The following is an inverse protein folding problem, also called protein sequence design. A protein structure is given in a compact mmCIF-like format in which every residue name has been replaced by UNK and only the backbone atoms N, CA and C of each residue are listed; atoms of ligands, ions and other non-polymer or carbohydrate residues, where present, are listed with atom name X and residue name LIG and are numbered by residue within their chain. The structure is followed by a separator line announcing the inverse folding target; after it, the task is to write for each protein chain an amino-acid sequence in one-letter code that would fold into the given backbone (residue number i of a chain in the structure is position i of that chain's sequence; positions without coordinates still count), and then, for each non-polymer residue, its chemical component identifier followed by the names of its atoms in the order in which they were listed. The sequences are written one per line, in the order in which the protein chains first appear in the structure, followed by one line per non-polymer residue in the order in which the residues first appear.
data_IF_199315670313
#
_entry.id   IF_199315670313
#
_cell.length_a   1.000
_cell.length_b   1.000
_cell.length_c   1.000
_cell.angle_alpha   90.00
_cell.angle_beta   90.00
_cell.angle_gamma   90.00
#
_symmetry.space_group_name_H-M   'P 1'
#
loop_
_entity.id
_entity.type
_entity.pdbx_description
1 polymer ?
#
# COMPACT_ATOMS: atom_id res chain seq x y z
N UNK A 1 3.22 -16.18 -14.93
CA UNK A 1 4.05 -15.70 -13.81
C UNK A 1 3.52 -16.97 -12.39
N UNK A 2 4.48 -17.91 -11.54
CA UNK A 2 3.92 -17.86 -10.26
C UNK A 2 3.42 -17.00 -9.33
N UNK A 3 2.48 -17.89 -8.54
CA UNK A 3 1.77 -16.64 -7.51
C UNK A 3 2.61 -16.14 -6.60
N UNK A 4 3.94 -17.16 -6.25
CA UNK A 4 5.18 -16.77 -5.24
C UNK A 4 5.96 -15.25 -6.43
N UNK A 5 6.04 -15.48 -7.22
CA UNK A 5 6.56 -14.47 -8.26
C UNK A 5 5.45 -13.36 -8.38
N UNK A 6 4.47 -13.54 -8.66
CA UNK A 6 3.69 -12.23 -8.52
C UNK A 6 3.74 -11.61 -6.58
N UNK A 7 3.42 -12.72 -5.42
CA UNK A 7 3.65 -11.98 -4.43
C UNK A 7 4.97 -10.95 -4.25
N UNK A 8 6.26 -12.06 -4.40
CA UNK A 8 7.44 -10.60 -4.88
C UNK A 8 7.35 -9.70 -5.18
N UNK A 9 6.85 -9.25 -6.34
CA UNK A 9 6.19 -7.94 -7.01
C UNK A 9 5.49 -7.39 -6.54
N UNK A 10 4.31 -7.60 -5.74
CA UNK A 10 3.87 -6.86 -4.76
C UNK A 10 4.23 -6.06 -3.43
N UNK A 11 5.17 -7.61 -3.29
CA UNK A 11 5.94 -6.96 -1.81
C UNK A 11 6.91 -6.17 -2.24
N UNK A 12 7.84 -5.90 -2.95
CA UNK A 12 8.62 -5.15 -3.81
C UNK A 12 8.44 -3.42 -4.19
N UNK A 13 7.03 -3.95 -4.69
CA UNK A 13 6.47 -2.75 -4.61
C UNK A 13 5.69 -1.92 -4.00
N UNK A 14 5.51 -2.88 -3.37
CA UNK A 14 4.96 -1.86 -1.67
C UNK A 14 6.02 -0.78 -1.09
N UNK A 15 7.19 -1.67 -1.04
CA UNK A 15 8.16 -1.07 -0.27
C UNK A 15 8.48 0.38 -0.88
N UNK A 16 8.57 0.76 -2.52
CA UNK A 16 8.12 1.76 -3.16
C UNK A 16 7.31 2.85 -2.87
N UNK A 17 6.72 2.62 -1.51
CA UNK A 17 5.41 3.50 -1.10
C UNK A 17 6.49 4.76 -0.14
N UNK A 18 7.15 4.08 0.10
CA UNK A 18 8.18 4.25 1.28
C UNK A 18 8.98 5.86 0.43
N UNK A 19 10.16 5.88 -0.34
CA UNK A 19 10.55 7.04 -0.97
C UNK A 19 8.96 7.87 -1.53
N UNK A 20 8.44 7.52 -2.42
CA UNK A 20 7.31 8.02 -2.67
C UNK A 20 6.30 8.75 -1.82
N UNK A 21 6.14 8.64 -0.53
CA UNK A 21 5.58 8.80 0.99
C UNK A 21 6.59 10.50 1.19
N UNK A 22 7.88 9.72 1.46
CA UNK A 22 9.12 10.95 1.67
C UNK A 22 9.04 12.09 0.65
N UNK A 23 9.09 12.02 -0.77
CA UNK A 23 8.70 12.57 -1.43
C UNK A 23 7.56 13.63 -1.56
N UNK A 24 6.23 12.94 -1.42
CA UNK A 24 5.14 13.29 -1.40
C UNK A 24 5.03 14.47 0.06
N UNK A 25 5.59 14.47 1.10
CA UNK A 25 5.45 15.11 2.65
C UNK A 25 6.26 16.19 2.11
N UNK A 26 7.83 16.38 1.50
CA UNK A 26 8.32 17.14 0.85
C UNK A 26 7.58 18.45 -0.01
N UNK A 27 7.00 17.58 -1.14
CA UNK A 27 6.46 18.55 -2.25
C UNK A 27 4.97 19.29 -1.83
N UNK A 28 4.26 18.53 -0.61
CA UNK A 28 3.01 19.24 -0.33
C UNK A 28 3.58 19.84 1.01
N UNK A 29 4.86 20.12 1.30
CA UNK A 29 4.85 21.11 2.66
C UNK A 29 4.87 20.30 3.97
N UNK A 30 4.16 19.37 3.88
CA UNK A 30 3.94 18.72 5.33
C UNK A 30 3.95 19.30 6.92
N UNK A 31 5.62 19.49 6.96
CA UNK A 31 6.53 19.98 7.88
C UNK A 31 5.71 21.33 8.55
N UNK A 32 5.45 22.19 7.22
CA UNK A 32 4.79 23.44 7.29
C UNK A 32 3.50 23.63 8.13
N UNK A 33 2.67 22.66 7.50
CA UNK A 33 1.11 22.17 7.73
C UNK A 33 0.92 21.87 9.23
N UNK A 34 2.10 21.14 9.47
CA UNK A 34 1.94 20.14 10.38
C UNK A 34 2.54 20.75 11.78
N UNK A 35 3.13 21.78 11.31
CA UNK A 35 3.17 22.69 12.68
C UNK A 35 2.78 23.58 13.16
N UNK A 36 1.76 24.01 12.08
CA UNK A 36 0.57 24.84 12.64
C UNK A 36 -0.54 24.08 13.16
N UNK A 37 -0.56 22.80 13.27
CA UNK A 37 -1.36 22.15 14.35
C UNK A 37 -1.07 22.36 15.27
N UNK A 38 -2.10 22.13 16.88
CA UNK A 38 -2.28 21.75 17.83
C UNK A 38 -0.45 20.73 18.15
N UNK A 39 -0.11 20.71 19.60
CA UNK A 39 1.01 19.70 19.84
C UNK A 39 0.45 18.82 20.18
N UNK A 40 -0.86 18.11 20.36
CA UNK A 40 -1.97 17.12 20.27
C UNK A 40 -1.93 16.67 19.28
N UNK A 41 -2.50 17.57 18.34
CA UNK A 41 -2.52 16.85 16.68
C UNK A 41 -1.03 16.13 16.19
N UNK A 42 -0.19 17.54 16.19
CA UNK A 42 0.67 16.89 15.87
C UNK A 42 1.67 15.42 16.69
N UNK A 43 1.21 14.87 17.50
CA UNK A 43 2.05 13.83 18.06
C UNK A 43 0.95 12.56 17.19
N UNK A 44 -0.50 13.12 17.29
CA UNK A 44 -1.48 12.41 16.66
C UNK A 44 -0.96 11.52 15.54
N UNK A 45 -0.72 12.71 14.71
CA UNK A 45 -0.10 12.58 13.43
C UNK A 45 0.96 12.11 12.75
N UNK A 46 2.10 12.42 13.76
CA UNK A 46 3.18 11.43 14.20
C UNK A 46 3.24 10.28 14.52
N UNK A 47 2.24 9.65 15.18
CA UNK A 47 2.37 8.39 15.77
C UNK A 47 1.35 7.54 14.41
N UNK A 48 0.87 8.15 13.92
CA UNK A 48 -0.41 7.51 12.68
C UNK A 48 0.40 7.43 11.46
N UNK A 49 1.58 7.85 10.92
CA UNK A 49 2.25 8.32 9.83
C UNK A 49 3.22 6.88 10.25
N UNK A 50 3.99 7.25 11.33
CA UNK A 50 4.74 5.63 12.23
C UNK A 50 3.62 4.83 12.02
N UNK A 51 2.86 4.62 12.42
CA UNK A 51 2.11 3.22 12.16
C UNK A 51 1.80 2.76 11.00
N UNK A 52 1.18 3.76 9.93
CA UNK A 52 1.33 3.24 8.35
C UNK A 52 2.62 2.76 8.08
N UNK A 53 4.34 3.71 8.23
CA UNK A 53 5.17 2.98 7.54
C UNK A 53 5.78 1.99 8.25
N UNK A 54 5.20 1.46 9.51
CA UNK A 54 5.64 0.35 10.19
C UNK A 54 4.70 -0.85 9.49
N UNK A 55 3.51 -0.68 8.70
CA UNK A 55 2.32 -1.41 8.71
C UNK A 55 3.12 -1.75 7.10
N UNK A 56 3.50 -0.42 6.20
CA UNK A 56 3.91 -0.84 4.81
C UNK A 56 5.31 -1.96 4.68
N UNK A 57 6.24 -1.24 5.35
CA UNK A 57 7.47 -1.80 5.70
C UNK A 57 7.22 -3.42 6.13
N UNK A 58 6.84 -3.83 7.14
CA UNK A 58 6.45 -4.70 7.87
C UNK A 58 5.85 -6.19 6.73
N UNK A 59 5.10 -5.53 6.44
CA UNK A 59 3.99 -6.40 5.62
C UNK A 59 4.48 -6.88 3.89
N UNK A 60 5.02 -5.70 3.39
CA UNK A 60 5.85 -5.64 2.33
C UNK A 60 6.88 -6.51 2.32
N UNK A 61 8.23 -6.75 3.68
CA UNK A 61 8.95 -7.37 3.62
C UNK A 61 8.38 -9.20 3.92
N UNK A 62 7.32 -8.73 4.89
CA UNK A 62 6.65 -9.88 5.15
C UNK A 62 6.15 -11.10 4.06
N UNK A 63 5.47 -10.62 2.77
CA UNK A 63 5.16 -11.15 1.28
C UNK A 63 6.47 -11.60 0.50
N UNK A 64 7.41 -10.87 0.80
CA UNK A 64 8.55 -11.54 0.12
C UNK A 64 9.65 -12.60 0.93
N UNK A 65 9.86 -11.97 2.03
CA UNK A 65 10.17 -13.03 2.83
C UNK A 65 9.69 -14.91 2.89
N UNK A 66 8.59 -14.68 2.91
CA UNK A 66 7.90 -15.59 3.11
C UNK A 66 6.50 -16.16 2.25
N UNK A 67 6.58 -15.84 0.74
CA UNK A 67 6.09 -15.50 -0.55
C UNK A 67 5.62 -17.19 -0.62
N UNK A 68 5.92 -18.07 0.01
CA UNK A 68 5.71 -19.55 -0.26
C UNK A 68 4.48 -19.38 0.56
N UNK A 69 4.56 -19.53 1.79
CA UNK A 69 3.45 -19.36 2.94
C UNK A 69 2.23 -18.33 2.55
N UNK A 70 2.50 -17.24 2.18
CA UNK A 70 1.37 -16.48 1.85
C UNK A 70 0.43 -16.92 0.17
N UNK A 71 1.35 -17.50 -0.07
CA UNK A 71 0.40 -18.84 -1.68
C UNK A 71 -0.17 -19.62 -1.34
N UNK A 72 0.30 -20.76 0.11
CA UNK A 72 0.02 -21.90 0.45
C UNK A 72 -0.88 -22.17 1.53
N UNK A 73 -0.82 -21.08 2.52
CA UNK A 73 -1.46 -20.78 4.01
C UNK A 73 -3.10 -20.14 3.85
N UNK A 74 -3.56 -20.67 4.60
CA UNK A 74 -5.04 -19.75 4.66
C UNK A 74 -4.69 -18.45 5.61
N UNK A 75 -3.87 -18.62 6.76
CA UNK A 75 -3.24 -17.17 7.23
C UNK A 75 -2.66 -16.43 5.59
N UNK A 76 -2.17 -16.55 4.84
CA UNK A 76 -1.02 -16.23 3.79
C UNK A 76 -2.80 -15.57 2.93
N UNK A 77 -4.08 -16.62 2.69
CA UNK A 77 -5.10 -15.79 1.64
C UNK A 77 -5.49 -14.97 2.63
N UNK A 78 -5.55 -14.63 3.68
CA UNK A 78 -6.52 -13.67 4.81
C UNK A 78 -5.41 -12.16 4.22
N UNK A 79 -4.14 -12.29 4.53
CA UNK A 79 -3.49 -11.30 4.11
C UNK A 79 -3.67 -10.71 3.45
N UNK A 80 -3.70 -11.74 2.36
CA UNK A 80 -3.56 -11.06 0.12
C UNK A 80 -5.33 -10.57 0.46
N UNK A 81 -6.26 -11.06 1.10
CA UNK A 81 -7.57 -9.92 1.29
C UNK A 81 -7.69 -8.42 1.67
N UNK A 82 -6.94 -8.56 2.97
CA UNK A 82 -6.40 -7.76 3.52
C UNK A 82 -5.67 -6.47 3.21
N UNK A 83 -4.85 -6.84 1.87
CA UNK A 83 -3.78 -5.98 1.60
C UNK A 83 -4.73 -5.65 -0.15
N UNK A 84 -5.53 -6.10 -0.39
CA UNK A 84 -6.22 -6.27 -1.84
C UNK A 84 -7.13 -5.17 -1.42
N UNK A 85 -7.75 -5.22 0.07
CA UNK A 85 -8.90 -4.40 0.51
C UNK A 85 -8.11 -2.94 1.23
N UNK A 86 -7.14 -3.36 1.46
CA UNK A 86 -6.54 -1.82 1.89
C UNK A 86 -5.59 -0.96 0.76
N UNK A 87 -5.57 -1.36 0.12
CA UNK A 87 -4.66 -0.79 -1.33
C UNK A 87 -6.23 -0.16 -2.16
N UNK A 88 -7.36 -1.37 -2.30
CA UNK A 88 -8.45 -0.84 -2.95
C UNK A 88 -9.26 0.35 -2.74
N UNK A 89 -9.33 1.15 -1.51
CA UNK A 89 -9.45 1.27 -0.08
C UNK A 89 -8.68 3.09 -1.09
N UNK A 90 -7.34 2.83 -0.87
CA UNK A 90 -6.75 3.72 -1.12
C UNK A 90 -6.77 4.20 -2.09
N UNK A 91 -6.62 3.46 -3.56
CA UNK A 91 -7.20 3.92 -5.05
C UNK A 91 -8.30 4.92 -4.82
N UNK A 92 -9.64 4.45 -4.48
CA UNK A 92 -10.79 5.35 -3.80
C UNK A 92 -10.37 5.96 -3.64
N UNK A 93 -10.03 6.62 -2.04
CA UNK A 93 -9.28 7.78 -1.49
C UNK A 93 -8.95 8.80 -2.34
N UNK A 94 -7.26 8.31 -3.07
CA UNK A 94 -6.77 8.65 -4.22
C UNK A 94 -7.59 9.52 -5.04
N UNK A 95 -8.46 8.93 -5.54
CA UNK A 95 -9.74 9.11 -6.52
C UNK A 95 -10.58 10.17 -6.34
N UNK A 96 -11.22 9.85 -5.37
CA UNK A 96 -12.53 10.79 -5.08
C UNK A 96 -12.27 12.16 -4.18
N UNK A 97 -11.66 11.70 -3.27
CA UNK A 97 -10.96 12.88 -2.70
C UNK A 97 -9.66 13.90 -2.44
N UNK A 98 -8.53 12.76 -2.80
CA UNK A 98 -7.27 13.67 -2.80
C UNK A 98 -7.01 14.62 -3.68
N UNK A 99 -7.86 14.02 -5.07
CA UNK A 99 -7.85 14.34 -6.32
C UNK A 99 -8.11 15.93 -6.88
N UNK A 100 -9.55 16.07 -5.55
CA UNK A 100 -10.15 17.65 -5.61
C UNK A 100 -9.33 18.29 -4.74
N UNK A 101 -8.39 17.96 -3.76
CA UNK A 101 -7.74 18.65 -3.00
C UNK A 101 -6.42 18.92 -2.76
N UNK A 102 -5.33 18.00 -4.15
CA UNK A 102 -4.30 18.59 -4.58
C UNK A 102 -3.89 19.96 -5.23
N UNK A 103 -3.06 20.58 -5.12
CA UNK A 103 -2.62 22.19 -6.22
C UNK A 103 -2.00 21.40 -7.45
N UNK A 104 -2.46 22.25 -8.22
CA UNK A 104 -1.87 21.68 -9.99
C UNK A 104 -0.72 21.60 -10.26
N UNK A 105 0.34 21.56 -9.57
CA UNK A 105 1.84 21.53 -10.05
C UNK A 105 2.03 20.07 -8.96
N UNK A 106 1.36 19.47 -7.95
CA UNK A 106 1.06 18.20 -7.33
C UNK A 106 0.46 17.11 -8.30
N UNK A 107 -0.30 17.27 -9.11
CA UNK A 107 -0.78 16.51 -9.78
C UNK A 107 -0.53 15.16 -10.62
N UNK A 108 1.13 16.06 -11.41
CA UNK A 108 1.64 14.79 -12.00
C UNK A 108 2.15 13.62 -10.95
N UNK A 109 2.80 14.09 -9.91
CA UNK A 109 3.21 13.37 -8.63
C UNK A 109 1.97 12.57 -8.00
N UNK A 110 0.51 13.17 -7.82
CA UNK A 110 -0.44 12.31 -7.56
C UNK A 110 -1.23 11.17 -8.86
N UNK A 111 -0.69 11.59 -9.78
CA UNK A 111 -1.04 10.35 -11.10
C UNK A 111 0.25 9.56 -10.97
N UNK A 112 1.40 9.02 -10.66
CA UNK A 112 2.06 8.40 -10.14
C UNK A 112 1.72 7.15 -8.93
N UNK A 113 1.36 8.30 -7.79
CA UNK A 113 0.71 7.60 -6.71
C UNK A 113 -0.03 6.79 -7.21
N UNK A 114 -1.47 7.28 -7.88
CA UNK A 114 -2.36 6.74 -8.36
C UNK A 114 -1.80 5.38 -9.19
N UNK A 115 -1.07 5.63 -9.97
CA UNK A 115 -0.52 4.12 -10.52
C UNK A 115 -0.04 3.23 -10.15
N UNK A 116 0.87 3.78 -8.90
CA UNK A 116 1.33 2.65 -7.85
C UNK A 116 0.19 2.09 -7.01
N UNK A 117 -0.31 2.84 -6.75
CA UNK A 117 -1.62 1.78 -5.37
C UNK A 117 -2.60 1.22 -6.27
N UNK A 118 -2.82 1.56 -7.34
CA UNK A 118 -3.71 0.70 -8.78
C UNK A 118 -3.18 -0.81 -9.40
N UNK A 119 -2.00 -0.35 -9.38
CA UNK A 119 -1.02 -1.35 -9.47
C UNK A 119 -0.84 -2.72 -7.95
N UNK A 120 -1.06 -2.00 -7.05
CA UNK A 120 -1.15 -2.59 -5.62
C UNK A 120 -2.19 -3.66 -5.91
N UNK A 121 -3.23 -3.05 -5.83
CA UNK A 121 -4.37 -3.23 -5.71
C UNK A 121 -4.63 -4.19 -6.87
N UNK A 122 -4.34 -4.24 -7.85
CA UNK A 122 -4.62 -5.14 -9.30
C UNK A 122 -3.65 -6.77 -8.89
N UNK A 123 -2.86 -6.68 -7.88
CA UNK A 123 -1.57 -7.39 -7.91
C UNK A 123 -1.80 -8.56 -7.12
N UNK A 124 -2.53 -7.71 -5.69
CA UNK A 124 -3.24 -8.39 -4.78
C UNK A 124 -4.51 -8.87 -4.93
N UNK A 125 -5.62 -7.77 -5.45
CA UNK A 125 -6.71 -8.74 -6.27
C UNK A 125 -6.22 -9.98 -7.22
N UNK A 126 -5.40 -9.87 -8.15
CA UNK A 126 -5.11 -11.49 -9.19
C UNK A 126 -4.73 -12.52 -8.05
N UNK A 127 -3.53 -12.04 -6.84
CA UNK A 127 -3.59 -13.30 -6.22
C UNK A 127 -4.56 -14.18 -5.20
N UNK A 128 -5.66 -12.84 -4.95
CA UNK A 128 -7.15 -13.22 -4.35
C UNK A 128 -7.68 -14.22 -5.08
N UNK A 129 -7.97 -13.95 -6.60
CA UNK A 129 -8.51 -14.48 -7.26
C UNK A 129 -7.56 -15.91 -7.45
N UNK A 130 -6.09 -15.93 -7.47
CA UNK A 130 -5.91 -17.41 -8.29
C UNK A 130 -6.03 -17.89 -6.70
N UNK A 131 -5.73 -17.43 -5.45
CA UNK A 131 -6.08 -18.47 -4.47
C UNK A 131 -7.18 -18.91 -4.29
N UNK A 132 -8.32 -18.22 -4.49
CA UNK A 132 -9.70 -18.91 -4.67
C UNK A 132 -9.94 -19.64 -5.40
N UNK A 133 -10.09 -19.40 -6.85
CA UNK A 133 -9.88 -20.50 -7.94
C UNK A 133 -9.24 -21.54 -8.13
N UNK A 134 -7.57 -21.29 -7.79
CA UNK A 134 -6.87 -22.89 -7.84
C UNK A 134 -7.60 -23.77 -6.99
N UNK A 135 -7.75 -24.82 -7.22
CA UNK A 135 -8.50 -26.14 -6.78
C UNK A 135 -7.11 -26.33 -5.62
N UNK A 136 -7.69 -26.48 -4.67
CA UNK A 136 -6.73 -27.11 -3.22
C UNK A 136 -6.11 -28.43 -3.65
N UNK A 137 -4.75 -27.94 -3.78
CA UNK A 137 -3.84 -28.48 -4.04
C UNK A 137 -3.91 -29.94 -2.65
N UNK A 138 -4.48 -30.53 -2.57
CA UNK A 138 -4.54 -31.93 -1.51
C UNK A 138 -3.40 -32.37 -1.68
N UNK A 139 -2.02 -31.78 -0.79
CA UNK A 139 -1.05 -32.66 -0.32
C UNK A 139 -0.98 -33.54 1.20
#
# INVERSE_FOLDING_TARGET
MSPETCARIAGALQLTQLPLMSVAARKLGWHTELSRLSPVNQRLFGAIGLGIVVYVMGSGVLVIAYAHAVTTTELGRALCVLQATAWTARVSQQLFRVRLLIPREARPFSRVATGVYASLALLYGLLCAWLFLAPPTLG
#
